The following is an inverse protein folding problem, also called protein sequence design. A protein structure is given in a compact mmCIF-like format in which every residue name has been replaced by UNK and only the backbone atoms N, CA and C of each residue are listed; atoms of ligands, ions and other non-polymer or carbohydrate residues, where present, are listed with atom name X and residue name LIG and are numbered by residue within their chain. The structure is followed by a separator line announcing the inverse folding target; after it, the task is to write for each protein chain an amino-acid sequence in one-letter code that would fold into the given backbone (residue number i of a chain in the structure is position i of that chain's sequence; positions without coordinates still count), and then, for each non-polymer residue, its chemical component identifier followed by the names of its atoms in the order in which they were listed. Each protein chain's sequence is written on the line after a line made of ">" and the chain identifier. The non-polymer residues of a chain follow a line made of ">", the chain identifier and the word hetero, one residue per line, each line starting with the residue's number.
data_IF_074914994962
#
_entry.id   IF_074914994962
#
_cell.length_a   1.000
_cell.length_b   1.000
_cell.length_c   1.000
_cell.angle_alpha   90.00
_cell.angle_beta   90.00
_cell.angle_gamma   90.00
#
_symmetry.space_group_name_H-M   'P 1'
#
loop_
_entity.id
_entity.type
_entity.pdbx_description
1 polymer ?
#
# COMPACT_ATOMS: atom_id res chain seq x y z
N UNK A 1 -32.06 -19.42 5.60
CA UNK A 1 -30.80 -19.49 4.82
C UNK A 1 -30.30 -21.04 4.63
N UNK A 2 -30.38 -21.92 3.18
CA UNK A 2 -29.98 -23.48 3.85
C UNK A 2 -28.34 -23.42 3.45
N UNK A 3 -27.68 -23.94 4.65
CA UNK A 3 -25.79 -23.87 4.62
C UNK A 3 -25.43 -25.15 4.19
N UNK A 4 -25.69 -25.21 2.77
CA UNK A 4 -24.65 -26.05 2.17
C UNK A 4 -23.04 -26.34 2.38
N UNK A 5 -22.41 -27.75 3.01
CA UNK A 5 -21.30 -28.07 3.65
C UNK A 5 -20.26 -27.75 1.86
N UNK A 6 -19.18 -26.99 1.67
CA UNK A 6 -18.23 -27.12 0.54
C UNK A 6 -17.14 -28.08 1.05
N UNK A 7 -16.78 -29.05 0.38
CA UNK A 7 -15.85 -29.95 0.81
C UNK A 7 -14.36 -29.18 -0.56
N UNK A 8 -13.25 -28.99 0.68
CA UNK A 8 -12.08 -28.28 -0.06
C UNK A 8 -10.81 -28.93 0.72
N UNK A 9 -9.58 -29.32 0.04
CA UNK A 9 -8.75 -29.70 0.69
C UNK A 9 -8.01 -28.69 1.39
N UNK A 10 -7.89 -27.61 1.11
CA UNK A 10 -7.33 -26.38 2.44
C UNK A 10 -8.35 -25.11 2.41
N UNK A 11 -8.93 -24.51 3.50
CA UNK A 11 -9.50 -23.37 3.68
C UNK A 11 -8.70 -21.77 4.21
N UNK A 12 -8.71 -20.96 3.51
CA UNK A 12 -7.47 -20.24 3.99
C UNK A 12 -8.89 -18.80 4.62
N UNK A 13 -8.60 -18.53 5.61
CA UNK A 13 -9.48 -17.02 6.03
C UNK A 13 -8.33 -16.19 6.40
N UNK A 14 -8.79 -15.07 5.38
CA UNK A 14 -8.00 -14.35 5.18
C UNK A 14 -7.38 -14.00 3.84
N UNK A 15 -7.63 -13.07 2.82
CA UNK A 15 -7.36 -12.18 2.12
C UNK A 15 -5.56 -11.42 1.95
N UNK A 16 -5.14 -10.91 3.45
CA UNK A 16 -3.90 -11.41 3.45
C UNK A 16 -2.53 -11.67 2.98
N UNK A 17 -1.49 -11.22 3.34
CA UNK A 17 -0.18 -11.43 2.51
C UNK A 17 0.38 -12.89 2.92
N UNK A 18 0.25 -13.50 3.91
CA UNK A 18 0.10 -14.33 4.50
C UNK A 18 -1.17 -15.44 3.80
N UNK A 19 -2.13 -15.31 3.92
CA UNK A 19 -3.35 -16.14 3.38
C UNK A 19 -3.04 -16.19 1.80
N UNK A 20 -2.95 -15.28 1.40
CA UNK A 20 -2.62 -15.51 0.03
C UNK A 20 -1.42 -16.08 -0.66
N UNK A 21 -0.16 -16.32 -0.19
CA UNK A 21 1.20 -16.96 0.27
C UNK A 21 0.47 -18.41 0.16
N UNK A 22 -0.33 -18.52 1.33
CA UNK A 22 -0.52 -20.18 1.72
C UNK A 22 -1.70 -20.66 0.17
N UNK A 23 -2.66 -20.04 0.10
CA UNK A 23 -3.57 -20.22 -0.39
C UNK A 23 -2.50 -20.53 -1.93
N UNK A 24 -2.02 -19.56 -2.50
CA UNK A 24 -1.19 -20.09 -3.67
C UNK A 24 -0.24 -21.32 -3.40
N UNK A 25 0.32 -21.16 -2.33
CA UNK A 25 1.35 -22.63 -2.18
C UNK A 25 0.22 -23.93 -2.01
N UNK A 26 -0.78 -23.97 -1.38
CA UNK A 26 -2.08 -25.58 -1.19
C UNK A 26 -2.34 -25.66 -3.03
N UNK A 27 -2.22 -24.48 -3.49
CA UNK A 27 -2.80 -24.53 -4.97
C UNK A 27 -1.97 -25.28 -6.13
N UNK A 28 -0.77 -24.41 -5.93
CA UNK A 28 0.56 -25.05 -6.34
C UNK A 28 0.90 -26.86 -6.46
N UNK A 29 0.75 -27.16 -4.84
CA UNK A 29 0.57 -28.18 -4.86
C UNK A 29 -0.75 -29.45 -5.28
N UNK A 30 -1.60 -29.22 -6.07
CA UNK A 30 -2.52 -30.32 -6.70
C UNK A 30 -4.01 -29.06 -5.87
N UNK A 31 -4.20 -28.70 -4.41
CA UNK A 31 -4.96 -28.82 -3.47
C UNK A 31 -6.18 -28.15 -4.11
N UNK A 32 -7.19 -28.61 -3.94
CA UNK A 32 -8.81 -27.92 -3.86
C UNK A 32 -8.42 -26.78 -2.78
N UNK A 33 -8.24 -25.65 -2.93
CA UNK A 33 -8.65 -24.46 -1.90
C UNK A 33 -9.48 -23.41 -2.62
N UNK A 34 -10.35 -22.73 -0.47
CA UNK A 34 -11.20 -22.13 -0.51
C UNK A 34 -10.59 -20.72 0.25
N UNK A 35 -10.40 -19.50 -0.53
CA UNK A 35 -10.11 -18.14 0.54
C UNK A 35 -11.47 -17.44 0.57
N UNK A 36 -11.71 -17.44 1.75
CA UNK A 36 -12.82 -16.77 2.17
C UNK A 36 -12.21 -15.11 2.97
N UNK A 37 -12.53 -14.52 2.93
CA UNK A 37 -12.34 -12.90 3.04
C UNK A 37 -13.72 -12.20 3.04
N UNK A 38 -14.06 -11.41 3.94
CA UNK A 38 -15.34 -10.20 4.09
C UNK A 38 -15.12 -9.15 3.15
N UNK A 39 -13.78 -8.62 3.20
CA UNK A 39 -13.64 -7.38 2.35
C UNK A 39 -12.30 -7.85 1.64
N UNK A 40 -12.56 -8.04 0.45
CA UNK A 40 -11.31 -8.30 -1.04
C UNK A 40 -10.92 -7.25 -1.05
N UNK A 41 -10.45 -5.76 -0.39
CA UNK A 41 -10.15 -5.05 -0.79
C UNK A 41 -8.08 -4.76 -0.78
N UNK A 42 -7.66 -5.89 -0.80
CA UNK A 42 -6.37 -5.93 -0.82
C UNK A 42 -5.56 -6.00 0.53
N UNK A 43 -4.49 -6.18 0.51
CA UNK A 43 -3.87 -6.91 1.91
C UNK A 43 -3.46 -5.47 2.78
N UNK A 44 -3.73 -5.76 4.41
CA UNK A 44 -3.43 -5.05 5.43
C UNK A 44 -2.19 -4.38 5.20
N UNK A 45 -1.66 -5.28 4.72
CA UNK A 45 0.31 -4.54 4.86
C UNK A 45 0.32 -3.11 3.57
N UNK A 46 -0.78 -3.43 2.56
CA UNK A 46 -1.06 -2.71 1.37
C UNK A 46 -1.60 -1.43 1.41
N UNK A 47 -2.86 -1.49 2.37
CA UNK A 47 -3.96 -0.17 2.68
C UNK A 47 -3.82 0.51 3.89
N UNK A 48 -3.57 -0.52 5.08
CA UNK A 48 -3.66 0.20 6.21
C UNK A 48 -1.96 -0.14 7.11
N UNK A 49 -1.29 -0.51 6.68
CA UNK A 49 -0.57 -1.29 7.43
C UNK A 49 1.13 -1.17 7.36
N UNK A 50 1.79 -2.05 7.03
CA UNK A 50 3.36 -1.38 6.71
C UNK A 50 3.65 -0.98 5.28
N UNK A 51 2.76 -1.02 3.89
CA UNK A 51 3.36 0.24 3.00
C UNK A 51 3.11 1.99 2.98
N UNK A 52 1.79 2.10 3.60
CA UNK A 52 2.02 3.46 3.94
C UNK A 52 2.67 4.13 4.92
N UNK A 53 3.15 3.10 6.15
CA UNK A 53 3.68 3.24 7.58
C UNK A 53 4.77 3.47 7.34
N UNK A 54 5.59 2.87 5.83
CA UNK A 54 6.97 3.37 5.06
C UNK A 54 7.30 4.28 4.39
N UNK A 55 6.32 4.91 3.23
CA UNK A 55 6.11 5.86 2.80
C UNK A 55 6.41 7.28 3.68
N UNK A 56 5.58 7.13 4.94
CA UNK A 56 5.50 8.44 5.66
C UNK A 56 6.97 8.09 6.45
N UNK A 57 7.42 6.84 6.59
CA UNK A 57 8.72 7.11 7.16
C UNK A 57 9.78 7.76 5.87
N UNK A 58 9.94 7.44 5.01
CA UNK A 58 10.55 7.51 3.86
C UNK A 58 10.64 9.46 3.36
N UNK A 59 9.34 9.91 3.25
CA UNK A 59 8.77 11.03 3.26
C UNK A 59 9.66 11.87 4.51
N UNK A 60 9.27 11.23 5.85
CA UNK A 60 10.36 12.20 6.55
C UNK A 60 12.00 12.16 6.59
N UNK A 61 12.26 11.30 6.18
CA UNK A 61 13.71 11.20 6.20
C UNK A 61 14.31 12.18 4.69
N UNK A 62 13.75 12.15 3.82
CA UNK A 62 13.93 12.82 2.82
C UNK A 62 13.71 14.74 2.99
N UNK A 63 12.71 14.43 3.98
CA UNK A 63 12.33 15.81 4.50
C UNK A 63 13.84 16.31 5.32
N UNK A 64 14.28 15.51 6.54
CA UNK A 64 15.78 15.20 7.51
C UNK A 64 16.65 15.85 6.53
N UNK A 65 16.72 15.10 5.52
CA UNK A 65 18.09 15.38 4.51
C UNK A 65 18.12 16.75 3.55
N UNK A 66 16.59 17.52 3.55
CA UNK A 66 16.76 18.92 2.98
C UNK A 66 16.64 19.91 3.92
N UNK A 67 16.36 19.37 5.34
CA UNK A 67 16.77 20.47 6.79
C UNK A 67 17.89 19.84 7.12
N UNK A 68 19.51 19.64 6.67
CA UNK A 68 20.53 19.31 7.25
C UNK A 68 21.51 19.08 5.77
N UNK A 69 20.90 20.20 4.54
CA UNK A 69 20.99 20.76 3.14
C UNK A 69 21.93 21.91 3.82
N UNK A 70 21.87 22.59 5.10
CA UNK A 70 22.63 23.92 5.25
C UNK A 70 23.81 23.31 5.68
N UNK A 71 24.08 22.17 5.81
CA UNK A 71 26.01 22.31 6.17
C UNK A 71 26.63 22.59 4.87
N UNK A 72 26.00 22.53 3.81
CA UNK A 72 26.32 22.59 1.94
C UNK A 72 26.51 23.76 2.03
N UNK A 73 25.58 24.77 2.40
CA UNK A 73 25.26 26.27 1.78
C UNK A 73 24.34 26.33 1.41
N UNK A 74 23.04 25.12 1.79
CA UNK A 74 21.59 25.25 0.77
C UNK A 74 20.95 25.49 1.80
N UNK A 75 19.54 26.66 1.45
CA UNK A 75 18.88 27.50 2.28
C UNK A 75 17.31 26.41 1.58
N UNK A 76 16.81 25.44 2.25
CA UNK A 76 15.32 24.78 1.60
C UNK A 76 14.64 24.24 2.80
N UNK A 77 13.25 24.84 2.97
CA UNK A 77 12.01 24.19 4.23
C UNK A 77 11.03 23.23 3.24
N UNK A 78 11.44 22.14 3.89
CA UNK A 78 10.68 20.54 3.68
C UNK A 78 9.07 21.28 3.52
N UNK A 79 8.45 20.58 2.98
CA UNK A 79 6.78 20.02 3.10
C UNK A 79 6.41 19.57 2.55
N UNK A 80 6.01 18.21 3.56
CA UNK A 80 5.25 17.43 3.18
C UNK A 80 4.17 16.64 3.28
N UNK A 81 3.13 17.12 1.97
CA UNK A 81 1.69 16.40 1.79
C UNK A 81 1.36 15.04 2.25
N UNK A 82 1.00 14.90 3.50
CA UNK A 82 0.70 13.76 4.01
C UNK A 82 -0.30 12.91 3.17
N UNK A 83 -1.32 13.55 2.62
CA UNK A 83 -2.46 12.92 1.76
C UNK A 83 -1.87 12.49 0.19
N UNK A 84 -1.04 13.39 -0.50
CA UNK A 84 -0.10 13.20 -1.49
C UNK A 84 0.99 11.76 -1.35
N UNK A 85 1.46 11.91 0.14
CA UNK A 85 2.46 10.96 0.48
C UNK A 85 1.56 9.65 0.50
N UNK A 86 0.10 9.10 0.96
CA UNK A 86 -0.57 8.32 1.51
C UNK A 86 -1.34 7.30 0.05
N UNK A 87 -1.06 8.74 -0.70
CA UNK A 87 -2.10 8.22 -1.92
C UNK A 87 -0.96 7.51 -2.98
N UNK A 88 0.32 7.92 -2.87
CA UNK A 88 1.23 7.56 -3.93
C UNK A 88 1.50 5.69 -3.71
N UNK A 89 1.59 6.07 -2.29
CA UNK A 89 0.90 4.28 -1.70
C UNK A 89 0.22 3.22 -2.63
N UNK A 90 -1.06 3.59 -3.27
CA UNK A 90 -1.61 3.08 -3.76
C UNK A 90 -1.76 3.04 -5.30
N UNK A 91 -0.43 4.04 -6.05
CA UNK A 91 -0.99 3.87 -7.38
C UNK A 91 0.27 3.21 -7.97
N UNK A 92 1.27 2.74 -7.62
CA UNK A 92 2.44 2.45 -7.72
C UNK A 92 2.74 1.13 -7.31
N UNK A 93 2.40 -0.48 -7.20
CA UNK A 93 2.80 -1.77 -7.29
C UNK A 93 4.80 -1.28 -7.03
N UNK A 94 5.40 -0.87 -8.17
CA UNK A 94 6.53 -0.44 -7.84
C UNK A 94 7.66 0.21 -7.38
N UNK A 95 6.67 1.38 -6.29
CA UNK A 95 7.53 1.95 -5.45
C UNK A 95 7.79 1.61 -4.63
N UNK A 96 7.92 0.61 -4.22
CA UNK A 96 8.24 -0.43 -2.59
C UNK A 96 9.72 -0.88 -3.44
N UNK A 97 10.09 -1.19 -4.65
CA UNK A 97 11.44 -1.60 -5.62
C UNK A 97 12.25 -0.24 -5.65
N UNK A 98 11.90 1.32 -5.84
CA UNK A 98 12.12 2.49 -6.50
C UNK A 98 12.76 3.31 -5.49
N UNK A 99 12.19 3.47 -4.07
CA UNK A 99 12.93 3.72 -2.77
C UNK A 99 13.93 4.13 -2.65
N UNK A 100 14.97 2.94 -3.27
CA UNK A 100 16.16 3.13 -3.06
C UNK A 100 16.67 3.55 -3.89
N UNK A 101 15.67 3.94 -5.44
CA UNK A 101 16.76 4.80 -6.60
C UNK A 101 15.49 5.47 -7.51
N UNK A 102 15.86 7.07 -6.64
CA UNK A 102 15.21 8.13 -7.22
C UNK A 102 14.04 8.24 -7.65
N UNK A 103 13.04 8.98 -6.79
CA UNK A 103 12.02 9.78 -7.19
C UNK A 103 11.44 10.00 -8.69
N UNK A 104 10.52 9.55 -9.23
CA UNK A 104 10.08 10.26 -10.59
C UNK A 104 9.53 11.35 -10.77
N UNK A 105 10.38 12.28 -10.79
CA UNK A 105 9.83 13.80 -10.60
C UNK A 105 8.44 14.08 -10.74
N UNK A 106 7.68 14.49 -9.48
CA UNK A 106 6.33 14.61 -9.49
C UNK A 106 5.99 15.22 -10.84
N UNK A 107 4.49 15.15 -11.40
CA UNK A 107 4.25 16.29 -12.28
C UNK A 107 3.82 17.31 -11.60
N UNK A 108 4.72 18.38 -12.08
CA UNK A 108 3.93 19.80 -12.19
C UNK A 108 2.39 20.36 -11.82
N UNK A 109 1.97 20.91 -11.04
CA UNK A 109 1.14 21.35 -10.80
C UNK A 109 0.05 21.23 -11.03
N UNK A 110 -1.32 20.80 -10.83
CA UNK A 110 -2.49 21.24 -11.47
C UNK A 110 -3.29 20.63 -10.54
N UNK A 111 -4.75 21.01 -10.67
CA UNK A 111 -5.67 20.84 -9.47
C UNK A 111 -5.87 19.46 -9.83
N UNK A 112 -6.23 18.30 -9.33
CA UNK A 112 -6.58 17.28 -10.00
C UNK A 112 -8.32 17.20 -9.51
N UNK A 113 -9.07 16.69 -10.51
CA UNK A 113 -10.73 17.21 -10.16
C UNK A 113 -11.30 15.85 -9.80
N UNK A 114 -11.27 16.12 -8.20
CA UNK A 114 -12.06 15.60 -7.63
C UNK A 114 -13.55 15.51 -7.84
N UNK A 115 -13.32 14.69 -8.87
CA UNK A 115 -14.99 14.10 -9.44
C UNK A 115 -15.32 12.46 -8.35
N UNK A 116 -16.25 12.52 -7.84
CA UNK A 116 -16.72 11.64 -6.83
C UNK A 116 -16.06 11.04 -5.41
N UNK A 117 -17.38 12.12 -4.61
CA UNK A 117 -17.65 11.38 -3.50
C UNK A 117 -18.60 10.01 -3.22
N UNK A 118 -18.84 9.40 -2.34
CA UNK A 118 -17.90 9.25 -0.77
C UNK A 118 -17.89 7.51 -0.12
N UNK A 119 -17.69 6.85 0.28
CA UNK A 119 -18.08 6.12 0.90
C UNK A 119 -16.72 5.93 2.48
N UNK A 120 -16.82 6.82 3.18
CA UNK A 120 -17.63 6.77 4.70
C UNK A 120 -16.78 5.91 5.76
N UNK A 121 -15.93 6.74 6.56
CA UNK A 121 -15.25 6.19 7.37
C UNK A 121 -16.90 6.73 8.57
N UNK A 122 -17.23 5.25 9.53
CA UNK A 122 -17.94 5.57 10.70
C UNK A 122 -17.32 4.67 11.50
#
# INVERSE_FOLDING_TARGET
>A
MSVEPRRVDVAVLGAGTAGLAAERHARRNGARTLLIDPDFAGTTCATVGCMPSKLLIAAAEAADGVRRAGEFGISAEPHVDGRACAACAMISPKAFGRISQRCPTAPASGPVPVSRRPVFWR
#
